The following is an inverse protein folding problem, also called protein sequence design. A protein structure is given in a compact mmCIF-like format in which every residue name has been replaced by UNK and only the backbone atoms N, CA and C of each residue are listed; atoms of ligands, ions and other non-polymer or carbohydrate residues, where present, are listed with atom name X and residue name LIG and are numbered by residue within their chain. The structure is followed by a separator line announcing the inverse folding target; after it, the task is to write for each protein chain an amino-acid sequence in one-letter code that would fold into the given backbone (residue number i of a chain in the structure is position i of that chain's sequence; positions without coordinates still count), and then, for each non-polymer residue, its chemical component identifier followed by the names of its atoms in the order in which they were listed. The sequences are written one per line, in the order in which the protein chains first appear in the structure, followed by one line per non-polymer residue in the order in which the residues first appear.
data_IF_098515448363
#
_entry.id   IF_098515448363
#
_cell.length_a   1.000
_cell.length_b   1.000
_cell.length_c   1.000
_cell.angle_alpha   90.00
_cell.angle_beta   90.00
_cell.angle_gamma   90.00
#
_symmetry.space_group_name_H-M   'P 1'
#
loop_
_entity.id
_entity.type
_entity.pdbx_description
1 polymer ?
#
# COMPACT_ATOMS: atom_id res chain seq x y z
N UNK A 1 4.31 10.35 -15.77
CA UNK A 1 5.08 9.42 -15.72
C UNK A 1 6.56 9.94 -14.80
N UNK A 2 6.19 10.00 -13.68
CA UNK A 2 7.82 10.44 -13.07
C UNK A 2 8.84 9.50 -11.91
N UNK A 3 8.08 8.29 -12.31
CA UNK A 3 8.54 7.14 -11.88
C UNK A 3 8.79 6.63 -12.14
N UNK A 4 8.48 6.31 -13.81
CA UNK A 4 8.69 5.65 -14.84
C UNK A 4 10.54 5.15 -14.65
N UNK A 5 11.29 3.87 -14.81
CA UNK A 5 12.79 4.05 -14.74
C UNK A 5 13.56 4.73 -13.88
N UNK A 6 12.76 5.55 -12.73
CA UNK A 6 13.64 5.93 -11.29
C UNK A 6 13.23 5.12 -10.25
N UNK A 7 12.02 3.95 -10.20
CA UNK A 7 11.29 3.40 -9.31
C UNK A 7 11.26 1.59 -10.09
N UNK A 8 11.99 0.27 -9.56
CA UNK A 8 11.52 -0.67 -9.77
C UNK A 8 10.11 -1.23 -9.14
N UNK A 9 9.65 -1.70 -10.21
CA UNK A 9 8.42 -2.51 -10.24
C UNK A 9 8.52 -3.55 -9.69
N UNK A 10 7.94 -4.25 -8.69
CA UNK A 10 8.50 -6.06 -8.08
C UNK A 10 6.93 -6.65 -7.82
N UNK A 11 5.95 -5.66 -8.05
CA UNK A 11 4.47 -6.73 -7.82
C UNK A 11 3.52 -5.76 -8.47
N UNK A 12 2.15 -6.28 -8.24
CA UNK A 12 0.58 -5.81 -8.26
C UNK A 12 0.35 -6.12 -7.20
N UNK A 13 -0.95 -5.55 -6.99
CA UNK A 13 -2.20 -6.06 -6.11
C UNK A 13 -2.90 -6.58 -7.24
N UNK A 14 -3.14 -7.93 -6.56
CA UNK A 14 -4.25 -9.12 -7.38
C UNK A 14 -5.47 -8.93 -6.85
N UNK A 15 -5.95 -8.76 -5.39
CA UNK A 15 -6.95 -8.94 -4.55
C UNK A 15 -6.68 -7.85 -3.60
N UNK A 16 -7.82 -7.20 -2.68
CA UNK A 16 -8.11 -6.62 -1.85
C UNK A 16 -8.17 -4.55 -2.20
N UNK A 17 -8.07 -4.64 -3.25
CA UNK A 17 -7.70 -3.03 -4.03
C UNK A 17 -8.41 -2.13 -3.33
N UNK A 18 -10.29 -2.98 -2.76
CA UNK A 18 -10.81 -1.67 -2.16
C UNK A 18 -10.11 -1.30 -0.93
N UNK A 19 -9.55 -2.00 -0.12
CA UNK A 19 -9.04 -2.17 1.25
C UNK A 19 -8.01 -1.41 1.09
N UNK A 20 -7.24 -1.20 -0.40
CA UNK A 20 -6.01 -0.26 -0.84
C UNK A 20 -6.87 1.31 -0.93
N UNK A 21 -7.50 1.31 -1.30
CA UNK A 21 -8.66 2.65 -1.82
C UNK A 21 -9.18 3.76 -0.49
N UNK A 22 -9.82 2.34 0.98
CA UNK A 22 -9.97 2.65 1.91
C UNK A 22 -8.76 3.43 2.58
N UNK A 23 -7.36 2.94 3.00
CA UNK A 23 -6.13 3.26 3.01
C UNK A 23 -5.81 4.49 2.46
N UNK A 24 -5.91 4.98 1.15
CA UNK A 24 -5.70 6.02 0.60
C UNK A 24 -6.67 6.91 1.29
N UNK A 25 -7.77 6.71 1.88
CA UNK A 25 -8.97 7.82 2.15
C UNK A 25 -9.14 7.79 3.88
N UNK A 26 -8.24 7.45 4.66
CA UNK A 26 -7.83 7.64 5.40
C UNK A 26 -7.67 9.25 6.30
N UNK A 27 -8.00 9.71 7.45
CA UNK A 27 -8.07 11.01 7.67
C UNK A 27 -5.91 11.17 8.33
N UNK A 28 -5.53 12.15 7.44
CA UNK A 28 -4.04 12.38 7.50
C UNK A 28 -3.78 13.50 8.53
N UNK A 29 -3.04 13.77 9.13
CA UNK A 29 -2.47 14.82 9.99
C UNK A 29 -1.24 15.80 9.31
N UNK A 30 -0.25 16.30 10.18
CA UNK A 30 0.99 17.16 9.65
C UNK A 30 1.95 15.53 8.66
N UNK A 31 2.42 16.74 7.26
CA UNK A 31 3.22 15.06 6.68
C UNK A 31 2.67 14.34 6.20
N UNK A 32 1.64 14.18 5.63
CA UNK A 32 0.56 13.22 5.01
C UNK A 32 0.63 11.73 5.99
N UNK A 33 0.65 12.03 7.24
CA UNK A 33 0.55 10.80 8.36
C UNK A 33 -0.20 10.13 8.87
N UNK A 34 -1.38 9.53 8.78
CA UNK A 34 -2.54 9.09 9.06
C UNK A 34 -2.55 9.49 10.35
N UNK A 35 -4.00 9.74 11.20
CA UNK A 35 -3.98 10.01 12.05
C UNK A 35 -4.13 9.01 13.22
N UNK A 36 -5.18 8.00 13.04
CA UNK A 36 -5.16 6.74 13.21
C UNK A 36 -3.75 5.98 12.08
N UNK A 37 -2.87 5.21 13.25
CA UNK A 37 -1.57 4.14 12.00
C UNK A 37 -2.71 3.10 11.34
N UNK A 38 -2.12 2.60 10.56
CA UNK A 38 -2.57 2.04 9.48
C UNK A 38 -1.35 0.57 9.58
N UNK A 39 -1.39 -0.29 10.18
CA UNK A 39 -0.20 -1.34 10.54
C UNK A 39 -0.06 -2.60 9.95
N UNK A 40 0.82 -3.36 9.72
CA UNK A 40 0.78 -4.65 8.83
C UNK A 40 0.62 -5.51 9.79
N UNK A 41 -0.09 -6.38 10.43
CA UNK A 41 -0.28 -6.94 11.85
C UNK A 41 0.20 -8.74 11.53
N UNK A 42 0.19 -9.16 10.12
CA UNK A 42 0.99 -10.29 9.19
C UNK A 42 1.46 -10.05 8.11
N UNK A 43 2.31 -10.82 7.48
CA UNK A 43 2.41 -10.90 6.16
C UNK A 43 3.10 -12.58 5.81
N UNK A 44 1.88 -13.29 4.91
CA UNK A 44 2.15 -14.57 4.89
C UNK A 44 2.87 -14.60 3.42
N UNK A 45 4.44 -15.56 3.62
CA UNK A 45 4.42 -15.45 1.88
C UNK A 45 4.32 -17.12 1.45
N UNK A 46 3.42 -17.16 0.75
CA UNK A 46 2.89 -18.23 -0.19
C UNK A 46 3.38 -18.50 -1.61
N UNK A 47 4.65 -19.73 -1.97
CA UNK A 47 4.89 -20.19 -3.23
C UNK A 47 3.78 -19.69 -4.07
N UNK A 48 3.98 -18.86 -4.87
CA UNK A 48 2.84 -18.90 -6.36
C UNK A 48 3.35 -20.39 -6.95
N UNK A 49 2.29 -20.94 -7.36
CA UNK A 49 2.19 -22.01 -8.36
C UNK A 49 2.49 -21.87 -9.42
#
# INVERSE_FOLDING_TARGET
PWLDGKHAIFGKVTEGLDVVQAIGKVRTGSADRPVDDVVMEKVTVSDGG
#
